data_IF_997738067457
#
_entry.id   IF_997738067457
#
_cell.length_a   1.000
_cell.length_b   1.000
_cell.length_c   1.000
_cell.angle_alpha   90.00
_cell.angle_beta   90.00
_cell.angle_gamma   90.00
#
_symmetry.space_group_name_H-M   'P 1'
#
loop_
_entity.id
_entity.type
_entity.pdbx_description
1 polymer ?
#
# COMPACT_ATOMS: atom_id res chain seq x y z
N UNK A 1 7.73 -7.12 -9.95
CA UNK A 1 7.25 -6.79 -8.72
C UNK A 1 8.62 -7.05 -7.52
N UNK A 2 8.87 -5.95 -6.82
CA UNK A 2 10.16 -6.22 -6.23
C UNK A 2 9.88 -5.88 -4.47
N UNK A 3 10.02 -6.66 -3.89
CA UNK A 3 9.61 -6.66 -1.50
C UNK A 3 10.65 -5.72 -1.55
N UNK A 4 10.70 -4.61 -1.17
CA UNK A 4 11.82 -3.81 -0.11
C UNK A 4 11.34 -4.32 1.68
N UNK A 5 12.73 -4.62 2.06
CA UNK A 5 12.56 -5.00 3.49
C UNK A 5 13.05 -4.15 4.22
N UNK A 6 12.95 -3.59 4.78
CA UNK A 6 14.04 -2.23 5.75
C UNK A 6 13.01 -1.74 7.35
N UNK A 7 12.01 -2.64 7.53
CA UNK A 7 11.23 -2.11 9.04
C UNK A 7 10.88 -3.52 9.05
N UNK A 8 9.36 -3.62 9.69
CA UNK A 8 8.21 -4.60 10.01
C UNK A 8 7.69 -4.62 8.70
N UNK A 9 6.84 -3.38 8.01
CA UNK A 9 6.08 -3.57 6.97
C UNK A 9 6.46 -3.73 5.77
N UNK A 10 6.23 -5.17 4.95
CA UNK A 10 6.49 -5.42 3.60
C UNK A 10 6.26 -4.33 2.71
N UNK A 11 7.26 -3.23 2.09
CA UNK A 11 7.01 -2.66 0.64
C UNK A 11 7.24 -3.30 -0.35
N UNK A 12 6.07 -2.75 -1.15
CA UNK A 12 6.62 -3.79 -2.84
C UNK A 12 6.75 -2.05 -3.43
N UNK A 13 7.81 -2.52 -4.85
CA UNK A 13 8.07 -1.58 -5.84
C UNK A 13 7.17 -2.33 -6.62
N UNK A 14 6.32 -1.37 -8.10
CA UNK A 14 6.07 -2.24 -8.86
C UNK A 14 6.39 -0.93 -10.31
N UNK A 15 7.24 -1.66 -10.71
CA UNK A 15 7.46 -1.21 -11.77
C UNK A 15 6.85 -1.15 -13.22
N UNK A 16 6.61 0.53 -13.96
CA UNK A 16 5.84 0.60 -14.69
C UNK A 16 7.02 0.81 -16.16
N UNK A 17 6.52 1.22 -16.65
CA UNK A 17 6.97 1.80 -18.65
C UNK A 17 8.07 2.86 -17.95
N UNK A 18 7.97 3.58 -17.25
CA UNK A 18 8.96 4.79 -17.51
C UNK A 18 9.36 5.06 -15.56
N UNK A 19 8.28 4.95 -14.92
CA UNK A 19 8.05 5.30 -13.35
C UNK A 19 7.38 3.95 -12.73
N UNK A 20 7.96 3.69 -11.38
CA UNK A 20 6.92 2.79 -10.99
C UNK A 20 6.15 2.63 -10.01
N UNK A 21 4.63 2.22 -9.13
CA UNK A 21 3.95 2.82 -8.16
C UNK A 21 5.27 1.85 -6.55
N UNK A 22 5.24 2.83 -5.61
CA UNK A 22 5.65 1.97 -3.97
C UNK A 22 4.35 2.32 -3.37
N UNK A 23 3.80 0.33 -3.20
CA UNK A 23 2.90 0.03 -1.70
C UNK A 23 3.16 -0.22 -0.64
N UNK A 24 2.73 0.48 0.22
CA UNK A 24 3.22 1.55 1.58
C UNK A 24 4.52 1.67 1.63
N UNK A 25 5.06 1.67 2.91
CA UNK A 25 6.09 2.47 3.73
C UNK A 25 6.51 1.35 4.89
N UNK A 26 7.22 2.34 5.98
CA UNK A 26 6.87 1.36 7.55
C UNK A 26 6.62 2.94 7.96
N UNK A 27 7.20 2.69 9.15
CA UNK A 27 7.17 3.87 10.26
C UNK A 27 8.09 4.98 9.82
N UNK A 28 7.44 6.39 10.56
CA UNK A 28 8.35 7.49 10.07
C UNK A 28 9.68 6.98 11.04
N UNK A 29 10.81 7.84 10.38
CA UNK A 29 11.96 7.59 10.72
C UNK A 29 12.65 6.78 10.15
N UNK A 30 12.33 5.71 9.64
CA UNK A 30 13.02 4.55 9.09
C UNK A 30 13.35 5.22 7.47
N UNK A 31 13.93 6.28 7.08
CA UNK A 31 14.13 6.86 5.40
C UNK A 31 15.28 6.57 5.27
N UNK A 32 16.70 6.40 6.48
CA UNK A 32 18.08 5.82 6.08
C UNK A 32 17.69 4.29 5.53
N UNK A 33 16.83 3.60 6.37
CA UNK A 33 17.11 1.86 5.77
C UNK A 33 16.33 1.85 4.86
N UNK A 34 15.42 2.76 4.34
CA UNK A 34 14.21 2.56 2.81
C UNK A 34 15.43 2.56 1.96
N UNK A 35 16.67 4.01 1.85
CA UNK A 35 17.54 3.92 0.87
C UNK A 35 18.43 2.79 1.04
N UNK A 36 18.54 2.24 1.79
CA UNK A 36 19.86 1.31 1.73
C UNK A 36 18.74 0.00 1.06
N UNK A 37 17.32 -0.44 1.20
CA UNK A 37 16.84 -1.37 0.77
C UNK A 37 16.59 -1.10 -0.52
N UNK A 38 16.02 -0.10 -1.12
CA UNK A 38 16.08 0.46 -2.43
C UNK A 38 17.37 0.30 -3.46
N UNK A 39 18.60 0.78 -2.38
CA UNK A 39 19.85 1.21 -3.24
C UNK A 39 20.21 -0.79 -3.96
N UNK A 40 20.20 -1.90 -2.61
CA UNK A 40 20.43 -3.27 -2.58
C UNK A 40 19.77 -3.72 -3.79
N UNK A 41 18.49 -3.28 -4.10
CA UNK A 41 17.70 -4.42 -5.02
C UNK A 41 17.64 -3.46 -6.11
N UNK A 42 18.32 -2.64 -6.65
CA UNK A 42 18.59 -1.67 -7.56
C UNK A 42 17.67 -0.91 -8.39
N UNK A 43 16.81 -0.31 -7.13
CA UNK A 43 15.80 0.99 -7.51
C UNK A 43 16.14 2.25 -6.98
N UNK A 44 15.85 2.85 -7.85
CA UNK A 44 16.23 4.18 -7.39
C UNK A 44 15.35 5.20 -7.03
N UNK A 45 15.05 5.93 -6.25
CA UNK A 45 14.13 6.96 -5.40
C UNK A 45 13.09 7.49 -6.93
N UNK A 46 13.84 7.81 -8.13
CA UNK A 46 13.26 8.77 -9.64
C UNK A 46 12.68 7.57 -9.75
N UNK A 47 13.09 6.28 -9.62
CA UNK A 47 12.22 5.40 -10.25
C UNK A 47 10.93 5.15 -10.14
N UNK A 48 10.29 5.77 -8.71
CA UNK A 48 8.98 5.79 -8.03
C UNK A 48 8.34 6.60 -8.88
N UNK A 49 7.17 6.51 -9.24
CA UNK A 49 6.26 8.03 -9.99
C UNK A 49 5.30 8.23 -8.92
N UNK A 50 4.57 7.26 -8.51
CA UNK A 50 3.59 7.01 -7.08
C UNK A 50 3.77 6.19 -6.11
N UNK A 51 3.49 6.79 -4.84
CA UNK A 51 3.49 6.00 -4.00
C UNK A 51 1.89 5.80 -3.36
N UNK A 52 1.38 4.66 -2.83
CA UNK A 52 0.31 4.07 -2.55
C UNK A 52 0.19 3.51 -0.89
N UNK A 53 -0.63 3.84 -0.19
CA UNK A 53 -0.66 2.98 1.23
C UNK A 53 -2.05 2.32 0.92
N UNK A 54 -1.99 0.94 1.71
CA UNK A 54 -3.00 -0.13 1.61
C UNK A 54 -4.03 0.70 2.83
N UNK A 55 -3.59 1.80 3.67
CA UNK A 55 -4.39 2.46 4.63
C UNK A 55 -2.95 3.09 5.14
N UNK A 56 -3.78 4.55 6.05
CA UNK A 56 -3.09 5.32 6.81
C UNK A 56 -2.62 5.43 8.20
N UNK A 57 -2.12 3.31 8.80
CA UNK A 57 -1.73 3.74 9.73
C UNK A 57 -0.23 3.88 9.88
N UNK A 58 0.46 4.25 10.89
CA UNK A 58 1.74 4.33 10.77
C UNK A 58 2.77 4.03 10.10
N UNK A 59 2.55 2.30 10.59
CA UNK A 59 3.66 1.80 9.78
C UNK A 59 3.28 1.30 8.58
N UNK A 60 2.29 2.04 7.74
CA UNK A 60 2.00 1.88 6.29
C UNK A 60 2.00 3.40 5.44
N UNK A 61 2.17 4.59 6.07
CA UNK A 61 2.28 6.08 5.62
C UNK A 61 3.80 6.64 6.08
N UNK A 62 4.51 6.16 6.94
CA UNK A 62 5.45 6.78 7.59
C UNK A 62 6.25 7.51 6.84
N UNK A 63 6.74 7.19 5.42
CA UNK A 63 7.73 7.72 4.76
C UNK A 63 7.23 8.74 3.34
N UNK A 64 5.52 8.72 3.57
CA UNK A 64 4.59 8.90 2.66
C UNK A 64 5.24 10.55 2.08
N UNK A 65 5.12 11.64 2.96
CA UNK A 65 5.55 12.78 3.76
C UNK A 65 6.92 13.31 2.97
N UNK A 66 7.85 12.32 3.05
CA UNK A 66 9.53 12.75 3.04
C UNK A 66 9.83 12.22 1.72
N UNK A 67 9.46 11.26 1.41
CA UNK A 67 9.46 10.76 -0.71
C UNK A 67 8.34 11.84 -1.14
N UNK A 68 7.31 12.67 -1.00
CA UNK A 68 6.67 13.34 -1.63
C UNK A 68 7.73 14.89 -1.96
N UNK A 69 8.10 14.99 -0.59
CA UNK A 69 9.47 16.26 -0.88
C UNK A 69 10.69 15.94 -1.69
N UNK A 70 10.59 14.53 -2.10
CA UNK A 70 12.06 13.95 -2.81
C UNK A 70 11.43 13.95 -4.61
N UNK A 71 9.96 14.41 -5.05
CA UNK A 71 9.03 14.08 -6.02
C UNK A 71 8.16 13.06 -6.66
N UNK A 72 8.13 12.21 -5.39
CA UNK A 72 7.02 11.55 -5.31
C UNK A 72 6.16 11.75 -5.73
N UNK A 73 4.78 11.00 -6.37
CA UNK A 73 3.44 11.64 -6.03
C UNK A 73 2.99 11.11 -5.26
N UNK A 74 1.62 11.35 -4.13
CA UNK A 74 0.93 10.83 -3.45
C UNK A 74 0.08 10.45 -4.39
N UNK A 75 -0.51 8.86 -4.31
CA UNK A 75 -1.51 8.57 -5.02
C UNK A 75 -2.68 8.19 -3.78
N UNK A 76 -3.97 8.54 -4.11
CA UNK A 76 -4.95 8.53 -2.78
C UNK A 76 -6.18 7.74 -3.41
N UNK A 77 -6.81 7.19 -2.72
CA UNK A 77 -8.66 6.33 -3.23
C UNK A 77 -9.26 7.00 -2.71
N UNK A 78 -10.02 7.66 -2.97
CA UNK A 78 -11.36 8.55 -2.65
C UNK A 78 -11.68 7.93 -1.16
N UNK A 79 -11.83 6.90 -0.75
CA UNK A 79 -12.63 6.13 0.09
C UNK A 79 -11.21 6.47 1.56
N UNK A 80 -10.33 6.81 0.71
CA UNK A 80 -9.09 7.18 1.84
C UNK A 80 -8.79 8.46 2.01
N UNK A 81 -9.48 9.70 1.61
CA UNK A 81 -9.70 10.98 1.90
C UNK A 81 -9.37 11.48 3.45
N UNK A 82 -10.15 10.78 3.92
CA UNK A 82 -10.66 11.44 5.14
C UNK A 82 -9.51 10.81 6.80
N UNK A 83 -8.56 10.04 6.17
CA UNK A 83 -7.48 9.41 6.40
C UNK A 83 -6.29 9.65 6.76
N UNK A 84 -5.99 10.68 5.91
CA UNK A 84 -4.62 11.18 5.44
C UNK A 84 -3.55 11.74 6.66
N UNK A 85 -4.46 11.72 7.56
CA UNK A 85 -3.50 12.58 8.66
C UNK A 85 -3.64 11.46 9.88
N UNK A 86 -4.85 10.68 9.73
CA UNK A 86 -4.90 9.50 11.12
C UNK A 86 -3.43 9.03 12.14
N UNK A 87 -2.49 9.30 11.07
CA UNK A 87 -1.44 9.07 11.90
C UNK A 87 -0.42 9.81 12.55
N UNK A 88 -0.71 11.23 12.24
CA UNK A 88 -0.09 12.66 12.82
C UNK A 88 0.20 12.74 14.12
N UNK A 89 -1.04 12.55 15.00
CA UNK A 89 -1.27 12.38 16.50
C UNK A 89 -0.46 11.50 17.47
N UNK A 90 -0.55 10.50 16.17
CA UNK A 90 0.50 9.45 16.68
C UNK A 90 1.95 9.79 16.60
N UNK A 91 2.29 10.08 15.72
CA UNK A 91 4.15 10.65 15.52
C UNK A 91 4.20 11.22 16.62
N UNK A 92 3.46 12.28 16.85
CA UNK A 92 3.47 13.67 17.92
C UNK A 92 3.32 12.70 19.19
N UNK A 93 2.95 11.90 19.98
CA UNK A 93 2.82 11.61 20.86
C UNK A 93 4.64 10.56 21.15
N UNK A 94 4.64 10.01 20.10
CA UNK A 94 6.08 9.27 20.21
C UNK A 94 7.11 9.91 20.10
N UNK A 95 6.79 11.20 20.04
CA UNK A 95 8.15 12.12 19.96
C UNK A 95 9.13 12.01 18.50
N UNK A 96 8.33 11.38 17.30
CA UNK A 96 9.07 10.97 16.22
C UNK A 96 9.06 12.37 15.22
N UNK A 97 10.01 12.80 14.49
CA UNK A 97 10.27 13.59 13.63
C UNK A 97 9.55 13.15 12.69
N UNK A 98 8.13 13.55 12.30
CA UNK A 98 7.46 13.40 11.31
C UNK A 98 6.71 15.17 10.69
N UNK A 99 6.97 14.93 9.18
CA UNK A 99 5.67 16.05 8.69
C UNK A 99 4.82 15.41 8.01
N UNK A 100 3.54 16.51 8.40
CA UNK A 100 1.98 16.16 7.64
C UNK A 100 2.06 15.64 6.65
N UNK A 101 1.02 15.01 5.83
CA UNK A 101 1.02 15.30 4.28
C UNK A 101 0.63 16.38 4.00
N UNK A 102 1.18 17.00 2.62
CA UNK A 102 0.45 17.75 1.81
C UNK A 102 -0.28 17.08 0.99
N UNK A 103 -1.40 17.56 1.45
CA UNK A 103 -2.90 17.01 0.62
C UNK A 103 -3.17 17.15 -1.02
N UNK A 104 -2.94 18.71 -0.62
CA UNK A 104 -2.78 19.89 -1.70
C UNK A 104 -2.50 19.33 -3.15
N UNK A 105 -1.36 18.61 -3.11
CA UNK A 105 -0.50 17.92 -4.55
C UNK A 105 -1.17 16.14 -4.48
N UNK A 106 -1.61 15.76 -3.30
CA UNK A 106 -2.26 13.89 -3.85
C UNK A 106 -2.83 14.04 -5.39
N UNK A 107 -2.86 13.19 -6.04
CA UNK A 107 -4.13 12.20 -7.46
C UNK A 107 -4.34 11.70 -6.12
N UNK A 108 -6.17 12.32 -6.74
CA UNK A 108 -7.18 11.57 -6.24
C UNK A 108 -7.85 10.95 -7.09
N UNK A 109 -7.97 9.67 -6.93
CA UNK A 109 -9.10 8.88 -7.57
C UNK A 109 -10.25 7.83 -7.09
N UNK A 110 -11.22 7.04 -7.83
CA UNK A 110 -11.60 6.04 -7.22
C UNK A 110 -11.43 4.95 -7.37
N UNK A 111 -11.36 3.97 -6.57
CA UNK A 111 -11.36 2.42 -7.03
C UNK A 111 -11.82 2.24 -8.12
N UNK A 112 -12.56 2.52 -8.97
CA UNK A 112 -13.00 2.29 -10.89
C UNK A 112 -12.19 3.07 -11.78
N UNK A 113 -11.33 4.15 -11.02
CA UNK A 113 -10.59 4.73 -12.18
C UNK A 113 -9.28 4.56 -11.93
N UNK A 114 -9.13 3.25 -11.02
CA UNK A 114 -7.61 2.59 -10.75
C UNK A 114 -7.06 1.97 -11.11
N UNK A 115 -7.54 1.36 -12.16
CA UNK A 115 -7.53 0.00 -13.47
C UNK A 115 -6.66 1.55 -15.13
N UNK A 116 -7.88 1.86 -14.97
CA UNK A 116 -7.41 3.04 -16.13
C UNK A 116 -5.86 3.69 -15.89
N UNK A 117 -5.97 4.68 -14.49
CA UNK A 117 -4.95 5.17 -14.25
C UNK A 117 -3.54 4.52 -14.13
N UNK A 118 -3.78 3.36 -13.63
CA UNK A 118 -2.62 2.48 -13.61
C UNK A 118 -1.89 1.59 -14.58
N UNK A 119 -3.23 1.68 -15.74
CA UNK A 119 -2.57 0.87 -17.09
C UNK A 119 -2.19 2.21 -17.92
N UNK A 120 -1.93 3.54 -17.65
CA UNK A 120 -1.38 4.98 -17.71
C UNK A 120 0.52 4.89 -17.13
N UNK A 121 0.37 4.11 -16.20
CA UNK A 121 2.25 3.38 -15.74
C UNK A 121 2.14 2.72 -16.69
N UNK A 122 1.73 1.87 -17.03
CA UNK A 122 2.32 0.47 -17.66
C UNK A 122 2.06 -0.90 -16.22
N UNK A 123 1.62 -0.22 -15.51
CA UNK A 123 1.03 -1.41 -14.42
C UNK A 123 -0.81 -1.99 -14.37
N UNK A 124 -0.21 -3.65 -15.17
CA UNK A 124 -1.65 -4.15 -15.27
C UNK A 124 -2.51 -4.42 -14.04
N UNK A 125 -3.48 -4.06 -13.19
CA UNK A 125 -4.49 -4.28 -12.24
C UNK A 125 -5.55 -3.22 -11.76
N UNK A 126 -5.94 -3.12 -10.94
CA UNK A 126 -6.82 -2.53 -10.05
C UNK A 126 -6.97 -2.50 -8.62
N UNK A 127 -7.13 -1.15 -7.93
CA UNK A 127 -7.30 -1.16 -6.23
C UNK A 127 -8.87 -1.70 -6.17
N UNK A 128 -8.64 -2.29 -5.27
CA UNK A 128 -10.23 -2.58 -4.71
C UNK A 128 -10.45 -2.34 -3.15
N UNK A 129 -10.98 -1.99 -2.97
CA UNK A 129 -11.19 -1.56 -1.11
C UNK A 129 -12.12 -2.33 -0.31
N UNK A 130 -11.26 -2.89 0.90
CA UNK A 130 -11.15 -3.91 1.49
C UNK A 130 -11.07 -3.10 3.38
N UNK A 131 -12.09 -3.14 3.67
CA UNK A 131 -12.08 -2.30 4.96
C UNK A 131 -12.70 -2.66 5.84
N UNK A 132 -12.60 -4.28 6.07
CA UNK A 132 -12.29 -5.20 7.18
C UNK A 132 -11.38 -5.19 8.33
N UNK A 133 -10.47 -4.20 8.00
CA UNK A 133 -9.07 -4.28 8.91
C UNK A 133 -9.50 -2.74 9.23
N UNK A 134 -9.49 -1.54 8.21
CA UNK A 134 -9.69 0.31 9.19
C UNK A 134 -10.63 0.37 7.37
N UNK A 135 -11.07 1.34 7.41
CA UNK A 135 -12.40 2.15 7.18
C UNK A 135 -11.83 2.76 5.70
N UNK A 136 -10.46 2.90 5.58
CA UNK A 136 -9.65 3.27 4.79
C UNK A 136 -9.27 2.53 3.64
N UNK A 137 -9.28 1.06 4.25
CA UNK A 137 -7.81 -0.13 4.11
C UNK A 137 -8.14 -0.52 2.51
N UNK A 138 -7.36 -1.14 1.45
CA UNK A 138 -7.55 -0.94 0.01
C UNK A 138 -6.53 -1.92 -0.02
N UNK A 139 -7.03 -3.05 -0.81
CA UNK A 139 -6.03 -4.08 -1.59
C UNK A 139 -5.43 -3.52 -3.56
N UNK A 140 -4.89 -4.03 -3.81
CA UNK A 140 -3.78 -4.00 -4.56
C UNK A 140 -4.22 -5.33 -6.18
N UNK A 141 -5.02 -5.75 -6.30
CA UNK A 141 -5.09 -7.11 -7.33
C UNK A 141 -3.96 -6.51 -8.91
N UNK A 142 -3.54 -7.16 -9.31
CA UNK A 142 -2.62 -7.64 -10.31
C UNK A 142 -2.90 -8.41 -11.10
N UNK A 143 -2.83 -8.19 -12.87
CA UNK A 143 -3.72 -9.27 -13.62
C UNK A 143 -2.86 -10.41 -13.74
N UNK A 144 -1.65 -10.24 -13.09
CA UNK A 144 -0.82 -11.19 -13.17
C UNK A 144 -0.93 -12.45 -12.21
N UNK A 145 -1.72 -12.35 -11.43
CA UNK A 145 -2.63 -12.87 -10.24
C UNK A 145 -2.01 -12.56 -8.98
N UNK A 146 -1.09 -11.40 -8.56
CA UNK A 146 -0.37 -11.16 -7.42
C UNK A 146 -1.43 -10.38 -6.60
N UNK A 147 -1.59 -10.40 -5.39
CA UNK A 147 -2.34 -9.25 -4.47
C UNK A 147 -1.87 -8.96 -3.53
N UNK A 148 -1.77 -7.39 -3.46
CA UNK A 148 -1.24 -6.47 -2.19
C UNK A 148 -2.35 -6.47 -0.98
N UNK A 149 -2.52 -7.06 0.27
CA UNK A 149 -3.49 -6.97 0.68
C UNK A 149 -3.45 -5.88 2.02
N UNK A 150 -2.35 -5.41 2.28
CA UNK A 150 -1.56 -4.29 3.36
C UNK A 150 -1.84 -5.57 4.59
N UNK A 151 -2.96 -5.11 5.94
CA UNK A 151 -3.46 -5.61 6.82
C UNK A 151 -4.24 -6.46 7.18
N UNK A 152 -5.16 -6.85 5.52
CA UNK A 152 -6.25 -7.52 5.87
C UNK A 152 -5.71 -8.57 6.51
N UNK A 153 -6.38 -9.34 7.23
CA UNK A 153 -6.69 -10.79 8.07
C UNK A 153 -6.50 -11.73 7.30
N UNK A 154 -5.34 -13.02 7.69
CA UNK A 154 -5.03 -13.98 6.66
C UNK A 154 -6.17 -14.61 6.64
N UNK A 155 -6.37 -15.08 5.24
CA UNK A 155 -7.58 -15.84 4.09
C UNK A 155 -7.96 -17.21 4.90
N UNK A 156 -6.91 -18.06 6.12
CA UNK A 156 -6.67 -19.17 7.09
C UNK A 156 -7.43 -18.42 7.96
N UNK A 157 -8.01 -17.49 8.11
CA UNK A 157 -8.54 -17.26 9.82
C UNK A 157 -9.49 -16.93 9.68
N UNK A 158 -10.66 -17.12 8.20
CA UNK A 158 -11.46 -16.68 7.88
C UNK A 158 -13.23 -17.80 8.94
N UNK A 159 -12.14 -19.21 9.21
CA UNK A 159 -12.76 -19.76 10.45
C UNK A 159 -12.68 -19.59 11.89
N UNK A 160 -11.81 -19.09 12.17
CA UNK A 160 -11.73 -18.60 13.34
C UNK A 160 -12.58 -16.77 13.22
N UNK A 161 -12.76 -16.35 12.37
CA UNK A 161 -13.44 -14.57 12.59
C UNK A 161 -14.59 -15.31 11.55
N UNK A 162 -15.32 -16.30 11.77
CA UNK A 162 -16.56 -16.26 11.03
C UNK A 162 -18.09 -15.65 10.82
N UNK A 163 -17.73 -14.73 12.07
CA UNK A 163 -18.80 -14.03 12.34
C UNK A 163 -18.67 -12.43 11.83
N UNK A 164 -17.28 -12.07 11.27
CA UNK A 164 -16.66 -10.90 10.62
C UNK A 164 -17.17 -10.97 9.14
N UNK A 165 -18.59 -10.19 9.04
CA UNK A 165 -19.39 -10.56 7.40
C UNK A 165 -18.18 -9.56 6.69
N UNK A 166 -17.55 -8.26 7.31
CA UNK A 166 -16.65 -7.53 6.17
C UNK A 166 -15.77 -8.54 6.15
N UNK A 167 -14.87 -9.17 6.76
CA UNK A 167 -13.63 -9.80 6.06
C UNK A 167 -14.18 -10.51 4.98
N UNK A 168 -14.90 -11.65 5.38
CA UNK A 168 -15.81 -12.77 4.37
C UNK A 168 -15.88 -11.57 3.28
N UNK A 169 -16.89 -10.59 2.95
CA UNK A 169 -16.70 -9.86 2.04
C UNK A 169 -15.63 -9.24 1.73
N UNK A 170 -14.79 -8.95 1.62
CA UNK A 170 -13.59 -8.66 1.42
C UNK A 170 -13.12 -9.55 0.94
N UNK A 171 -12.67 -10.83 1.07
CA UNK A 171 -11.94 -12.08 0.88
C UNK A 171 -12.74 -12.74 -0.03
N UNK A 172 -14.33 -12.76 -0.48
CA UNK A 172 -14.69 -13.18 -1.47
C UNK A 172 -14.57 -12.20 -2.76
N UNK A 173 -14.37 -10.77 -2.59
CA UNK A 173 -14.60 -9.86 -3.52
C UNK A 173 -13.08 -10.11 -4.07
N UNK A 174 -11.58 -10.22 -3.21
CA UNK A 174 -10.41 -10.26 -3.86
C UNK A 174 -9.92 -11.60 -4.80
N UNK A 175 -10.70 -12.85 -3.95
CA UNK A 175 -11.23 -13.81 -4.41
C UNK A 175 -11.90 -14.14 -6.18
N UNK A 176 -12.48 -12.98 -6.58
CA UNK A 176 -13.32 -13.00 -7.52
C UNK A 176 -12.46 -12.96 -8.99
N UNK A 177 -11.33 -12.16 -8.11
CA UNK A 177 -9.91 -12.00 -9.29
C UNK A 177 -9.06 -13.45 -9.63
N UNK A 178 -9.38 -14.07 -8.98
CA UNK A 178 -8.61 -15.47 -8.92
C UNK A 178 -6.76 -15.60 -8.57
N UNK A 179 -6.98 -14.95 -7.61
CA UNK A 179 -5.24 -14.32 -7.31
C UNK A 179 -4.53 -16.13 -7.04
N UNK A 180 -3.49 -15.61 -7.43
CA UNK A 180 -2.45 -16.76 -7.21
C UNK A 180 -1.87 -16.76 -6.03
N UNK A 181 -0.82 -15.61 -5.66
CA UNK A 181 -0.31 -15.10 -4.15
C UNK A 181 -0.94 -13.86 -4.03
N UNK A 182 -0.60 -14.03 -2.66
CA UNK A 182 -1.35 -13.03 -1.71
C UNK A 182 -0.02 -12.65 -1.28
N UNK A 183 -0.12 -10.94 -0.94
CA UNK A 183 1.30 -10.38 -0.60
C UNK A 183 0.77 -9.37 0.88
N UNK A 184 1.01 -9.61 2.15
CA UNK A 184 0.71 -9.52 3.09
C UNK A 184 1.98 -7.99 3.49
N UNK A 185 1.27 -6.93 4.64
CA UNK A 185 2.53 -6.27 4.97
C UNK A 185 3.27 -6.81 6.10
N UNK A 186 2.73 -7.88 7.00
CA UNK A 186 3.54 -8.47 7.67
C UNK A 186 3.89 -9.91 7.98
N UNK A 187 3.68 -10.52 7.38
CA UNK A 187 3.77 -11.94 7.01
C UNK A 187 4.59 -12.05 5.50
N UNK A 188 4.65 -13.74 5.91
CA UNK A 188 5.24 -14.17 4.39
C UNK A 188 3.55 -13.99 3.30
N UNK A 189 4.70 -14.17 1.67
CA UNK A 189 3.64 -13.98 0.70
C UNK A 189 2.94 -15.70 1.01
N UNK A 190 1.47 -15.88 0.78
CA UNK A 190 0.76 -17.27 0.93
C UNK A 190 0.74 -17.20 -1.22
N UNK A 191 1.41 -18.64 -1.53
CA UNK A 191 0.41 -19.33 -2.21
C UNK A 191 -0.56 -19.58 -2.66
N UNK A 192 -1.78 -19.25 -3.50
CA UNK A 192 -2.94 -20.10 -3.85
C UNK A 192 -2.85 -21.46 -4.65
N UNK A 193 -3.31 -22.41 -4.41
CA UNK A 193 -3.09 -23.31 -5.32
C UNK A 193 -4.13 -23.51 -6.55
#
# INVERSE_FOLDING_TARGET
MIKLKYGNTNTFFIPGDNTGLLFDTDYAGTLPAFYKAVKQNGVAVKDIGYILASHYHPDHMGLISELMKQGVKLLVIDVQNDFLHYSDSIFAKDKIAFSPIDETSATVISCEESRNFLSGMGIHGEVVHTPSHSEDSISLVLDNGDCLVGDLEPLEYLEAYKDNSSLKSDWDHIMSFCPKRIFYAHMPEKRLG
#
